data_IF_909070127950
#
_entry.id   IF_909070127950
#
_cell.length_a   1.000
_cell.length_b   1.000
_cell.length_c   1.000
_cell.angle_alpha   90.00
_cell.angle_beta   90.00
_cell.angle_gamma   90.00
#
_symmetry.space_group_name_H-M   'P 1'
#
loop_
_entity.id
_entity.type
_entity.pdbx_description
1 polymer ?
#
# COMPACT_ATOMS: atom_id res chain seq x y z
N UNK A 1 16.26 52.50 18.62
CA UNK A 1 15.08 52.10 18.80
C UNK A 1 14.34 51.01 17.74
N UNK A 2 14.52 49.86 18.59
CA UNK A 2 13.71 48.39 17.89
C UNK A 2 12.90 48.39 18.52
N UNK A 3 12.07 47.69 17.64
CA UNK A 3 11.03 46.93 18.11
C UNK A 3 9.83 47.05 17.96
N UNK A 4 8.47 46.53 17.50
CA UNK A 4 7.39 46.46 17.73
C UNK A 4 6.44 47.16 17.36
N UNK A 5 5.07 47.56 16.72
CA UNK A 5 4.10 46.32 16.93
C UNK A 5 3.13 46.21 15.15
N UNK A 6 2.23 45.07 15.16
CA UNK A 6 1.50 45.11 14.56
C UNK A 6 1.03 45.40 12.91
N UNK A 7 1.03 43.87 12.40
CA UNK A 7 0.12 43.40 11.33
C UNK A 7 0.49 42.24 11.26
N UNK A 8 -0.29 41.39 11.77
CA UNK A 8 -0.99 40.43 11.67
C UNK A 8 -1.57 40.70 10.27
N UNK A 9 -1.49 39.03 9.31
CA UNK A 9 -2.35 38.51 8.69
C UNK A 9 -1.59 38.08 7.77
N UNK A 10 -1.67 36.37 7.76
CA UNK A 10 -1.50 35.69 6.46
C UNK A 10 -1.02 34.38 6.95
N UNK A 11 -1.41 33.81 7.43
CA UNK A 11 -1.71 32.35 8.21
C UNK A 11 -2.29 31.74 6.66
N UNK A 12 -1.61 31.63 5.64
CA UNK A 12 -1.93 31.10 4.65
C UNK A 12 -2.15 29.33 5.52
N UNK A 13 -3.30 28.88 5.79
CA UNK A 13 -3.53 27.74 6.06
C UNK A 13 -3.26 26.95 5.06
N UNK A 14 -2.53 25.97 4.62
CA UNK A 14 -1.96 25.52 3.13
C UNK A 14 -3.14 24.45 3.64
N UNK A 15 -4.41 24.48 3.68
CA UNK A 15 -5.06 23.05 2.95
C UNK A 15 -4.52 22.44 1.41
N UNK A 16 -3.36 22.25 1.97
CA UNK A 16 -2.77 21.28 1.07
C UNK A 16 -3.95 19.92 1.19
N UNK A 17 -4.36 19.72 -0.31
CA UNK A 17 -5.42 19.15 -0.27
C UNK A 17 -5.07 17.78 0.11
N UNK A 18 -5.84 17.35 1.51
CA UNK A 18 -5.86 15.98 2.02
C UNK A 18 -6.19 15.30 1.33
N UNK A 19 -6.63 15.36 0.65
CA UNK A 19 -8.16 14.49 -0.29
C UNK A 19 -6.99 14.08 -1.47
N UNK A 20 -6.25 14.77 -2.24
CA UNK A 20 -4.98 15.10 -3.00
C UNK A 20 -4.17 13.46 -2.79
N UNK A 21 -3.85 13.54 -1.71
CA UNK A 21 -2.87 12.67 -1.56
C UNK A 21 -3.46 11.12 -0.87
N UNK A 22 -4.26 11.43 -0.52
CA UNK A 22 -5.07 9.81 -0.02
C UNK A 22 -5.35 8.79 -0.81
N UNK A 23 -6.01 9.22 -2.06
CA UNK A 23 -6.09 8.12 -3.42
C UNK A 23 -4.53 8.22 -4.06
N UNK A 24 -3.64 8.95 -3.97
CA UNK A 24 -2.36 8.59 -4.39
C UNK A 24 -1.82 7.28 -3.71
N UNK A 25 -2.00 7.72 -2.69
CA UNK A 25 -1.16 6.64 -1.64
C UNK A 25 -1.47 5.37 -1.29
N UNK A 26 -3.10 5.27 -2.18
CA UNK A 26 -4.16 3.89 -1.91
C UNK A 26 -3.59 3.23 -3.34
N UNK A 27 -3.36 3.87 -4.20
CA UNK A 27 -2.98 3.22 -5.84
C UNK A 27 -1.60 2.92 -5.30
N UNK A 28 -0.21 3.70 -5.02
CA UNK A 28 1.15 3.14 -4.59
C UNK A 28 1.03 2.07 -3.65
N UNK A 29 0.15 1.79 -3.06
CA UNK A 29 -0.26 0.78 -1.80
C UNK A 29 -0.28 -0.62 -2.79
N UNK A 30 -1.45 -0.57 -3.79
CA UNK A 30 -2.16 -1.44 -4.84
C UNK A 30 -1.18 -1.97 -5.39
N UNK A 31 -0.13 -1.00 -5.71
CA UNK A 31 0.75 -1.33 -6.96
C UNK A 31 1.70 -2.26 -6.21
N UNK A 32 2.35 -2.03 -4.91
CA UNK A 32 3.31 -2.98 -4.43
C UNK A 32 2.92 -4.04 -3.75
N UNK A 33 1.56 -4.09 -3.33
CA UNK A 33 0.80 -5.47 -2.81
C UNK A 33 0.73 -6.40 -4.19
N UNK A 34 0.81 -5.54 -5.68
CA UNK A 34 0.11 -6.39 -6.88
C UNK A 34 1.96 -7.12 -7.27
N UNK A 35 2.95 -5.79 -6.85
CA UNK A 35 4.58 -6.51 -7.11
C UNK A 35 5.00 -8.06 -5.93
N UNK A 36 4.19 -7.34 -4.65
CA UNK A 36 4.86 -8.67 -3.64
C UNK A 36 3.92 -9.92 -4.38
N UNK A 37 3.00 -9.73 -4.84
CA UNK A 37 1.91 -10.93 -5.55
C UNK A 37 2.48 -11.45 -6.02
N UNK A 38 3.04 -10.06 -7.54
CA UNK A 38 4.00 -11.49 -8.63
C UNK A 38 5.26 -11.88 -8.29
N UNK A 39 6.04 -11.53 -7.06
CA UNK A 39 7.39 -12.18 -6.38
C UNK A 39 6.63 -13.59 -5.80
N UNK A 40 5.72 -13.65 -5.04
CA UNK A 40 5.08 -14.72 -4.64
C UNK A 40 4.65 -15.59 -5.52
N UNK A 41 4.20 -15.33 -6.66
CA UNK A 41 3.45 -16.18 -7.95
C UNK A 41 5.02 -16.56 -8.61
N UNK A 42 5.98 -16.18 -8.89
CA UNK A 42 7.28 -16.65 -9.10
C UNK A 42 8.15 -17.69 -8.50
N UNK A 43 8.25 -17.42 -7.37
CA UNK A 43 8.44 -18.23 -6.17
C UNK A 43 7.98 -19.44 -6.43
N UNK A 44 6.94 -19.32 -6.30
CA UNK A 44 5.59 -20.14 -6.01
C UNK A 44 5.53 -21.67 -7.23
N UNK A 45 5.95 -20.37 -8.48
CA UNK A 45 6.09 -21.92 -10.02
C UNK A 45 7.50 -22.29 -10.57
N UNK A 46 8.57 -21.46 -9.38
CA UNK A 46 9.95 -21.76 -9.86
C UNK A 46 10.18 -22.79 -8.61
N UNK A 47 9.55 -23.41 -7.56
CA UNK A 47 9.65 -24.54 -6.78
C UNK A 47 8.57 -25.56 -7.05
N UNK A 48 7.38 -25.16 -7.46
CA UNK A 48 6.27 -26.18 -7.85
C UNK A 48 6.31 -26.61 -9.13
N UNK A 49 6.38 -26.13 -10.60
CA UNK A 49 6.61 -26.12 -11.94
C UNK A 49 8.32 -26.76 -12.33
N UNK A 50 9.09 -25.81 -11.96
CA UNK A 50 10.23 -26.14 -12.45
C UNK A 50 11.16 -26.67 -11.55
N UNK A 51 10.67 -27.59 -10.54
CA UNK A 51 11.26 -27.93 -9.24
C UNK A 51 12.77 -27.66 -8.74
N UNK A 52 12.30 -26.22 -9.16
CA UNK A 52 14.28 -25.90 -8.77
C UNK A 52 14.41 -26.32 -7.64
N UNK A 53 16.00 -27.02 -7.37
CA UNK A 53 16.51 -27.18 -5.63
C UNK A 53 16.62 -26.16 -5.01
N UNK A 54 16.00 -26.09 -4.01
CA UNK A 54 15.88 -24.56 -3.14
C UNK A 54 15.45 -23.25 -3.86
N UNK A 55 14.80 -23.02 -2.49
CA UNK A 55 14.57 -21.39 -2.41
C UNK A 55 15.65 -20.18 -2.69
N UNK A 56 16.61 -20.32 -2.91
CA UNK A 56 18.09 -19.95 -3.38
C UNK A 56 18.24 -19.33 -4.91
N UNK A 57 16.84 -19.14 -5.77
CA UNK A 57 17.04 -18.25 -6.94
C UNK A 57 16.29 -17.22 -6.44
N UNK A 58 17.13 -15.85 -7.06
CA UNK A 58 16.67 -14.75 -6.90
C UNK A 58 15.19 -14.06 -6.70
N UNK A 59 14.09 -14.91 -7.15
CA UNK A 59 12.85 -14.23 -6.61
C UNK A 59 12.24 -15.23 -5.27
N UNK A 60 12.53 -15.96 -4.95
CA UNK A 60 12.33 -17.13 -3.62
C UNK A 60 13.52 -16.56 -2.61
N UNK A 61 14.55 -15.78 -2.88
CA UNK A 61 15.37 -14.79 -2.15
C UNK A 61 14.48 -13.47 -1.77
N UNK A 62 13.95 -12.77 -3.06
CA UNK A 62 13.63 -11.93 -2.76
C UNK A 62 11.78 -12.02 -2.14
N UNK A 63 11.32 -13.13 -2.43
CA UNK A 63 9.71 -13.35 -1.59
C UNK A 63 10.28 -13.64 0.30
N UNK A 64 11.42 -14.21 0.21
CA UNK A 64 11.87 -14.46 1.64
C UNK A 64 12.07 -12.97 2.35
N UNK A 65 12.67 -12.01 1.55
CA UNK A 65 13.18 -10.95 1.67
C UNK A 65 12.22 -9.77 1.82
N UNK A 66 10.96 -10.12 1.27
CA UNK A 66 9.74 -9.23 1.84
C UNK A 66 9.66 -10.19 3.49
N UNK A 67 10.79 -8.75 4.25
CA UNK A 67 10.88 -9.50 5.66
C UNK A 67 9.43 -9.13 6.19
N UNK A 68 9.57 -9.83 7.68
CA UNK A 68 8.45 -9.21 8.68
C UNK A 68 8.30 -7.76 8.71
N UNK A 69 9.79 -6.98 8.71
CA UNK A 69 9.28 -5.69 9.35
C UNK A 69 8.67 -4.66 7.64
N UNK A 70 9.26 -4.88 6.55
CA UNK A 70 8.95 -4.57 5.25
C UNK A 70 7.36 -4.50 5.10
N UNK A 71 6.44 -5.96 5.15
CA UNK A 71 5.55 -6.62 5.38
C UNK A 71 4.47 -5.81 6.35
N UNK A 72 5.24 -5.38 7.96
CA UNK A 72 4.62 -4.88 8.95
C UNK A 72 4.51 -3.10 8.42
N UNK A 73 5.05 -2.79 8.16
CA UNK A 73 5.51 -1.21 7.46
C UNK A 73 4.10 -0.93 6.22
N UNK A 74 4.28 -2.16 5.41
CA UNK A 74 3.00 -1.90 4.38
C UNK A 74 1.99 -2.08 5.33
N UNK A 75 1.48 -3.13 6.36
CA UNK A 75 0.00 -3.39 6.53
C UNK A 75 -0.31 -1.80 7.47
N UNK A 76 1.15 -1.25 8.34
CA UNK A 76 0.93 -0.14 8.84
C UNK A 76 0.13 1.20 8.26
N UNK A 77 1.06 0.98 6.76
CA UNK A 77 0.79 2.15 5.86
C UNK A 77 -0.54 1.89 5.30
N UNK A 78 -1.09 0.69 4.86
CA UNK A 78 -2.34 0.33 4.49
C UNK A 78 -3.16 0.54 5.06
N UNK A 79 -3.09 0.72 6.73
CA UNK A 79 -4.49 1.08 7.79
C UNK A 79 -4.37 2.54 7.97
N UNK A 80 -3.43 3.13 8.22
CA UNK A 80 -3.25 4.52 8.09
C UNK A 80 -4.11 5.43 6.80
N UNK A 81 -3.43 4.35 5.65
CA UNK A 81 -4.59 5.41 4.77
C UNK A 81 -5.80 5.24 4.55
N UNK A 82 -6.34 3.30 5.11
CA UNK A 82 -7.76 3.13 4.71
C UNK A 82 -8.37 3.92 6.13
N UNK A 83 -8.07 4.26 7.05
CA UNK A 83 -8.39 5.68 8.20
C UNK A 83 -8.52 6.36 7.90
N UNK A 84 -7.52 7.22 6.75
CA UNK A 84 -7.49 8.26 6.18
C UNK A 84 -8.44 8.66 5.15
N UNK A 85 -8.71 7.41 4.03
CA UNK A 85 -9.28 7.39 3.05
C UNK A 85 -11.13 7.47 3.17
N UNK A 86 -10.86 6.62 4.55
CA UNK A 86 -12.66 6.59 5.52
C UNK A 86 -12.70 7.89 5.91
N UNK A 87 -12.28 9.05 6.51
CA UNK A 87 -12.38 10.10 6.75
C UNK A 87 -12.95 11.15 5.43
N UNK A 88 -11.89 11.11 4.56
CA UNK A 88 -12.04 11.56 2.85
C UNK A 88 -13.56 11.17 2.20
N UNK A 89 -13.66 9.63 2.47
CA UNK A 89 -15.09 9.41 1.75
C UNK A 89 -16.03 9.81 1.92
N UNK A 90 -16.25 10.11 3.77
CA UNK A 90 -17.21 10.54 4.55
C UNK A 90 -17.78 12.37 4.68
N UNK A 91 -16.23 12.98 3.67
CA UNK A 91 -16.76 14.36 3.55
C UNK A 91 -17.58 15.14 2.21
N UNK A 92 -18.31 15.86 2.66
CA UNK A 92 -19.61 16.26 2.05
C UNK A 92 -18.71 16.84 0.67
N UNK A 93 -17.92 17.53 0.64
CA UNK A 93 -17.06 18.00 -0.98
C UNK A 93 -16.33 16.86 -1.25
N UNK A 94 -16.33 15.57 -0.96
CA UNK A 94 -15.62 14.41 -1.60
C UNK A 94 -16.25 14.07 -3.27
N UNK A 95 -14.92 13.89 -4.11
CA UNK A 95 -15.20 13.79 -5.29
C UNK A 95 -16.43 12.25 -5.60
N UNK A 96 -17.23 12.19 -5.96
CA UNK A 96 -17.08 10.34 -6.17
C UNK A 96 -16.99 9.70 -6.97
N UNK A 97 -15.88 10.10 -7.74
CA UNK A 97 -15.16 9.41 -8.25
C UNK A 97 -13.24 8.96 -7.84
N UNK A 98 -13.68 10.04 -7.53
CA UNK A 98 -12.12 9.90 -6.25
C UNK A 98 -12.65 8.78 -5.29
N UNK A 99 -13.97 8.44 -4.58
CA UNK A 99 -14.22 7.83 -3.26
C UNK A 99 -14.40 6.43 -4.83
N UNK A 100 -14.75 6.08 -5.58
CA UNK A 100 -14.88 5.00 -6.26
C UNK A 100 -13.34 4.37 -6.44
N UNK A 101 -12.63 5.51 -7.23
CA UNK A 101 -11.12 4.91 -7.37
C UNK A 101 -10.73 4.37 -6.00
N UNK A 102 -10.45 5.06 -4.94
CA UNK A 102 -9.75 4.85 -3.63
C UNK A 102 -10.74 2.88 -3.42
N UNK A 103 -11.54 3.46 -3.41
CA UNK A 103 -12.31 1.94 -2.84
C UNK A 103 -11.98 0.95 -3.80
N UNK A 104 -11.73 0.74 -5.36
CA UNK A 104 -11.13 -0.26 -6.19
C UNK A 104 -9.84 -0.24 -5.31
N UNK A 105 -8.68 0.37 -5.66
CA UNK A 105 -7.02 0.30 -5.01
C UNK A 105 -7.19 -0.50 -3.76
N UNK A 106 -8.08 -0.30 -2.95
CA UNK A 106 -8.09 -0.61 -1.50
C UNK A 106 -8.83 -2.37 -1.65
N UNK A 107 -9.83 -2.58 -2.49
CA UNK A 107 -10.39 -3.86 -2.83
C UNK A 107 -9.36 -5.12 -3.57
N UNK A 108 -8.63 -3.92 -4.54
CA UNK A 108 -7.45 -5.13 -5.39
C UNK A 108 -6.14 -5.35 -4.73
N UNK A 109 -5.97 -4.31 -3.39
CA UNK A 109 -4.83 -4.72 -2.58
C UNK A 109 -5.19 -5.69 -1.67
N UNK A 110 -6.46 -5.87 -0.67
CA UNK A 110 -6.86 -6.59 -0.02
C UNK A 110 -6.82 -8.09 -0.75
N UNK A 111 -7.44 -8.46 -1.92
CA UNK A 111 -7.52 -9.48 -3.26
C UNK A 111 -5.83 -10.18 -3.02
N UNK A 112 -5.08 -9.14 -3.74
CA UNK A 112 -3.82 -9.38 -3.74
C UNK A 112 -3.05 -9.66 -2.56
N UNK A 113 -3.49 -9.27 -1.36
CA UNK A 113 -2.60 -9.81 0.06
C UNK A 113 -3.26 -11.04 0.15
N UNK A 114 -4.52 -11.44 -0.14
CA UNK A 114 -5.49 -12.91 0.16
C UNK A 114 -4.69 -14.33 -0.64
N UNK A 115 -4.44 -13.38 -2.09
CA UNK A 115 -3.60 -13.97 -2.97
C UNK A 115 -2.05 -14.45 -2.36
N UNK A 116 -1.49 -13.52 -2.44
CA UNK A 116 -0.02 -13.72 -1.34
C UNK A 116 0.16 -14.78 -0.09
N UNK A 117 -1.13 -14.32 0.83
CA UNK A 117 -1.45 -15.67 2.08
C UNK A 117 -1.66 -17.01 1.34
N UNK A 118 -2.93 -17.51 0.03
CA UNK A 118 -2.96 -18.77 -0.16
C UNK A 118 -1.72 -19.41 -0.74
N UNK A 119 -0.73 -18.60 -1.65
CA UNK A 119 0.60 -19.23 -2.35
C UNK A 119 1.73 -19.27 -1.07
N UNK A 120 1.34 -18.38 -0.21
CA UNK A 120 2.42 -19.12 0.88
C UNK A 120 2.42 -20.58 1.91
N UNK A 121 0.95 -20.46 1.94
CA UNK A 121 0.27 -21.86 2.47
C UNK A 121 0.60 -22.85 1.56
N UNK A 122 0.73 -22.42 0.03
CA UNK A 122 0.84 -23.42 -1.02
C UNK A 122 2.58 -24.06 -1.25
N UNK A 123 2.95 -22.94 -0.98
CA UNK A 123 4.82 -23.04 -0.85
C UNK A 123 5.28 -23.99 0.20
N UNK A 124 4.16 -23.49 1.42
CA UNK A 124 4.91 -24.25 2.80
C UNK A 124 4.47 -25.73 3.07
N UNK A 125 3.81 -26.35 2.05
CA UNK A 125 2.75 -27.69 1.50
C UNK A 125 3.87 -28.31 0.47
N UNK A 126 4.75 -27.57 0.29
CA UNK A 126 5.46 -28.58 -1.09
C UNK A 126 7.13 -28.98 -0.17
#
# INVERSE_FOLDING_TARGET
MLKRVLLVSLLIISFESMAGGVVSELKTLERQAEDIRKVAITCYVELKVFKKSAWGNDSCIEYREFDKPMMQKFKANLEEQSVEFKRYSKDPDASRKRILRGLRYLVSTKEYLQSVKNIRKSINSL
#
